data_IF_223489442155
#
_entry.id   IF_223489442155
#
_cell.length_a   1.000
_cell.length_b   1.000
_cell.length_c   1.000
_cell.angle_alpha   90.00
_cell.angle_beta   90.00
_cell.angle_gamma   90.00
#
_symmetry.space_group_name_H-M   'P 1'
#
loop_
_entity.id
_entity.type
_entity.pdbx_description
1 polymer ?
#
# COMPACT_ATOMS: atom_id res chain seq x y z
N UNK A 1 -10.15 25.14 19.77
CA UNK A 1 -11.42 24.47 18.91
C UNK A 1 -11.53 22.96 19.09
N UNK A 2 -12.39 22.49 19.15
CA UNK A 2 -12.31 20.93 18.96
C UNK A 2 -12.42 20.34 16.86
N UNK A 3 -11.71 19.97 16.98
CA UNK A 3 -11.37 19.66 15.56
C UNK A 3 -12.08 18.42 14.91
N UNK A 4 -12.82 18.80 14.21
CA UNK A 4 -13.85 18.13 13.49
C UNK A 4 -13.16 16.79 12.88
N UNK A 5 -13.60 15.86 13.57
CA UNK A 5 -13.24 14.77 12.46
C UNK A 5 -13.56 14.61 10.87
N UNK A 6 -12.61 14.22 10.17
CA UNK A 6 -12.91 14.29 8.39
C UNK A 6 -14.02 13.56 8.22
N UNK A 7 -15.18 13.84 7.41
CA UNK A 7 -15.64 12.80 6.86
C UNK A 7 -15.42 11.09 6.36
N UNK A 8 -16.57 10.01 6.53
CA UNK A 8 -15.40 9.27 5.40
C UNK A 8 -16.19 8.81 4.25
N UNK A 9 -15.04 9.57 3.31
CA UNK A 9 -15.50 10.15 1.93
C UNK A 9 -15.15 8.57 1.19
N UNK A 10 -15.79 8.66 -0.26
CA UNK A 10 -15.70 7.45 -1.34
C UNK A 10 -14.24 7.41 -1.55
N UNK A 11 -12.86 7.93 -1.23
CA UNK A 11 -11.88 7.99 -1.50
C UNK A 11 -11.11 7.31 -0.01
N UNK A 12 -11.47 7.62 0.68
CA UNK A 12 -11.15 7.05 1.96
C UNK A 12 -11.81 5.15 1.85
N UNK A 13 -13.06 5.30 1.78
CA UNK A 13 -13.45 3.72 1.40
C UNK A 13 -12.78 3.38 0.47
N UNK A 14 -12.36 3.60 -0.49
CA UNK A 14 -11.42 3.27 -1.42
C UNK A 14 -10.12 2.70 -1.02
N UNK A 15 -9.75 3.97 -0.12
CA UNK A 15 -7.75 3.10 0.69
C UNK A 15 -8.17 2.23 1.27
N UNK A 16 -9.66 2.15 2.34
CA UNK A 16 -9.62 0.93 3.27
C UNK A 16 -9.84 -0.28 2.51
N UNK A 17 -10.34 -0.26 1.23
CA UNK A 17 -10.53 -1.63 1.13
C UNK A 17 -9.29 -1.97 -0.47
N UNK A 18 -8.88 -1.19 -0.52
CA UNK A 18 -7.19 -1.62 -1.18
C UNK A 18 -6.59 -2.39 -0.22
N UNK A 19 -6.52 -1.46 1.45
CA UNK A 19 -5.54 -1.73 2.70
C UNK A 19 -6.18 -3.66 3.15
N UNK A 20 -8.11 -3.64 3.25
CA UNK A 20 -7.85 -4.84 3.46
C UNK A 20 -7.60 -5.74 2.61
N UNK A 21 -7.81 -6.15 1.52
CA UNK A 21 -7.36 -6.26 0.06
C UNK A 21 -5.99 -6.80 0.18
N UNK A 22 -5.23 -6.08 0.27
CA UNK A 22 -3.44 -6.12 0.12
C UNK A 22 -3.04 -7.13 1.38
N UNK A 23 -3.85 -6.54 2.92
CA UNK A 23 -3.49 -6.71 3.59
C UNK A 23 -3.66 -8.18 4.27
N UNK A 24 -4.99 -8.90 3.29
CA UNK A 24 -5.62 -9.92 3.81
C UNK A 24 -4.47 -10.89 2.75
N UNK A 25 -3.72 -10.59 1.56
CA UNK A 25 -3.36 -11.01 0.53
C UNK A 25 -1.33 -11.29 1.21
N UNK A 26 -0.85 -9.90 1.74
CA UNK A 26 -0.22 -10.12 2.73
C UNK A 26 0.60 -11.29 3.81
N UNK A 27 -0.89 -11.50 4.45
CA UNK A 27 -0.76 -12.73 5.23
C UNK A 27 -1.19 -14.17 4.87
N UNK A 28 -2.25 -14.07 3.88
CA UNK A 28 -2.52 -15.47 3.08
C UNK A 28 -1.64 -15.82 2.34
N UNK A 29 -1.26 -14.98 1.33
CA UNK A 29 0.25 -15.31 0.32
C UNK A 29 1.46 -14.55 0.71
N UNK A 30 2.08 -14.76 1.56
CA UNK A 30 3.27 -13.93 1.68
C UNK A 30 4.34 -13.96 0.51
N UNK A 31 4.62 -15.23 -0.42
CA UNK A 31 5.57 -15.14 -1.34
C UNK A 31 4.68 -14.04 -2.73
N UNK A 32 4.26 -14.06 -2.30
CA UNK A 32 3.50 -12.97 -3.51
C UNK A 32 4.36 -11.47 -3.55
N UNK A 33 4.95 -11.36 -2.11
CA UNK A 33 5.81 -9.93 -1.57
C UNK A 33 6.84 -10.16 -1.43
N UNK A 34 7.07 -11.23 -0.93
CA UNK A 34 8.69 -11.75 -0.54
C UNK A 34 9.84 -10.85 -1.78
N UNK A 35 9.39 -11.25 -2.52
CA UNK A 35 10.25 -11.02 -3.54
C UNK A 35 10.64 -9.39 -4.10
N UNK A 36 9.39 -8.82 -3.41
CA UNK A 36 9.19 -7.14 -3.60
C UNK A 36 10.22 -6.55 -2.60
N UNK A 37 10.37 -6.97 -1.15
CA UNK A 37 11.26 -6.69 -0.31
C UNK A 37 12.91 -6.27 -0.51
N UNK A 38 13.43 -5.31 -0.12
CA UNK A 38 15.01 -4.98 -0.69
C UNK A 38 15.89 -5.92 -0.47
N UNK A 39 16.85 -6.86 -1.26
CA UNK A 39 17.76 -8.03 -0.78
C UNK A 39 18.92 -7.38 0.26
N UNK A 40 19.11 -6.15 0.71
CA UNK A 40 19.60 -6.06 1.40
C UNK A 40 18.82 -5.57 3.13
N UNK A 41 16.95 -6.03 2.73
CA UNK A 41 16.63 -5.97 4.16
C UNK A 41 16.41 -7.84 4.91
N UNK A 42 16.89 -7.75 6.02
CA UNK A 42 16.73 -9.26 6.63
C UNK A 42 14.89 -9.82 6.87
N UNK A 43 14.94 -11.36 7.07
CA UNK A 43 13.64 -11.63 7.75
C UNK A 43 12.55 -10.97 6.40
N UNK A 44 12.49 -11.30 5.59
CA UNK A 44 11.60 -11.02 4.20
C UNK A 44 10.27 -11.71 4.80
N UNK A 45 9.12 -12.35 4.95
CA UNK A 45 8.23 -12.98 5.57
C UNK A 45 7.45 -12.00 6.71
N UNK A 46 8.72 -12.19 7.46
CA UNK A 46 8.19 -11.52 8.38
C UNK A 46 7.58 -9.54 8.37
N UNK A 47 8.30 -9.01 7.41
CA UNK A 47 8.32 -7.92 6.89
C UNK A 47 6.93 -7.43 6.35
N UNK A 48 6.85 -8.58 5.29
CA UNK A 48 5.44 -8.66 4.37
C UNK A 48 4.47 -9.18 5.49
N UNK A 49 4.32 -10.12 6.70
CA UNK A 49 2.94 -9.97 7.35
C UNK A 49 3.67 -8.78 8.33
N UNK A 50 4.22 -8.40 8.25
CA UNK A 50 4.00 -6.76 9.76
C UNK A 50 3.23 -5.89 8.66
N UNK A 51 3.56 -5.70 7.48
CA UNK A 51 3.45 -4.52 6.37
C UNK A 51 1.51 -5.46 6.61
N UNK A 52 1.34 -6.12 6.11
CA UNK A 52 -0.20 -7.04 6.31
C UNK A 52 -0.86 -6.27 7.45
N UNK A 53 -0.50 -6.78 8.72
CA UNK A 53 -0.82 -6.53 10.14
C UNK A 53 -0.81 -5.05 10.18
N UNK A 54 -0.46 -4.00 9.49
CA UNK A 54 -0.39 -2.45 9.42
C UNK A 54 -1.60 -2.37 8.11
N UNK A 55 -1.57 -2.88 7.15
CA UNK A 55 -2.87 -2.16 6.58
C UNK A 55 -3.90 -2.47 6.89
N UNK A 56 -4.20 -3.47 7.99
CA UNK A 56 -5.37 -3.71 8.45
C UNK A 56 -5.49 -2.85 9.72
N UNK A 57 -4.43 -2.98 10.33
CA UNK A 57 -4.91 -2.31 11.33
C UNK A 57 -5.61 -0.55 10.92
N UNK A 58 -4.62 0.31 9.97
CA UNK A 58 -5.20 0.94 9.32
C UNK A 58 -6.52 1.16 8.52
N UNK A 59 -6.90 -0.07 7.77
CA UNK A 59 -8.21 0.39 7.18
C UNK A 59 -9.37 0.15 8.18
N UNK A 60 -8.62 -0.73 9.39
CA UNK A 60 -9.89 -0.70 10.72
C UNK A 60 -10.24 0.84 11.25
N UNK A 61 -8.88 1.12 11.81
CA UNK A 61 -8.64 2.72 12.52
C UNK A 61 -9.46 3.57 11.30
N UNK A 62 -8.95 3.66 9.73
CA UNK A 62 -10.09 5.07 8.85
C UNK A 62 -11.11 4.65 9.33
N UNK A 63 -12.16 3.65 9.46
CA UNK A 63 -13.13 2.88 9.32
C UNK A 63 -13.91 4.35 10.88
N UNK A 64 -12.97 4.31 12.02
CA UNK A 64 -13.84 4.60 13.33
C UNK A 64 -13.22 6.07 13.43
N UNK A 65 -14.16 7.13 13.47
CA UNK A 65 -14.14 8.30 13.65
C UNK A 65 -13.22 8.63 15.10
N UNK A 66 -12.65 8.29 16.08
CA UNK A 66 -12.30 8.40 16.84
C UNK A 66 -10.71 8.08 16.49
N UNK A 67 -10.15 6.87 15.28
CA UNK A 67 -9.15 6.93 15.55
C UNK A 67 -8.71 6.91 14.07
N UNK A 68 -9.61 7.97 13.23
CA UNK A 68 -9.66 8.21 11.57
C UNK A 68 -8.54 9.03 11.34
N UNK A 69 -8.08 10.05 12.24
CA UNK A 69 -7.00 10.77 11.92
C UNK A 69 -5.94 10.26 12.29
N UNK A 70 -5.43 9.70 13.21
CA UNK A 70 -3.97 8.74 13.99
C UNK A 70 -3.86 7.85 12.56
N UNK A 71 -5.30 7.19 12.20
CA UNK A 71 -5.07 6.12 11.09
C UNK A 71 -4.86 6.72 9.36
N UNK A 72 -4.94 7.46 9.47
CA UNK A 72 -4.90 8.44 8.36
C UNK A 72 -3.33 8.37 8.23
N UNK A 73 -2.69 9.69 9.50
CA UNK A 73 -1.13 9.24 9.61
C UNK A 73 -0.46 8.20 9.52
N UNK A 74 -0.85 7.61 10.32
CA UNK A 74 -0.52 5.82 10.05
C UNK A 74 -0.20 5.62 8.41
N UNK A 75 -1.23 5.74 7.66
CA UNK A 75 -1.51 5.48 6.36
C UNK A 75 -0.73 6.07 5.40
N UNK A 76 -0.04 7.08 5.73
CA UNK A 76 0.47 8.01 4.84
C UNK A 76 1.89 7.74 5.14
N UNK A 77 1.99 7.27 6.31
CA UNK A 77 3.37 6.77 6.70
C UNK A 77 3.81 5.46 5.85
N UNK A 78 2.41 4.32 6.12
CA UNK A 78 3.40 3.31 5.37
C UNK A 78 3.11 3.33 4.19
N UNK A 79 2.27 4.10 3.72
CA UNK A 79 2.23 4.10 1.95
C UNK A 79 3.89 4.75 1.81
N UNK A 80 4.23 5.53 2.51
CA UNK A 80 6.08 6.30 1.62
C UNK A 80 6.88 5.24 2.27
N UNK A 81 6.77 4.11 3.48
CA UNK A 81 7.92 3.37 3.71
C UNK A 81 7.86 2.05 2.62
N UNK A 82 6.29 1.85 2.00
CA UNK A 82 6.30 0.47 1.38
C UNK A 82 6.83 1.22 -0.46
N UNK A 83 6.83 2.15 -0.71
CA UNK A 83 7.18 2.54 -1.79
C UNK A 83 8.27 2.04 -2.35
N UNK A 84 10.03 2.28 -1.55
CA UNK A 84 10.80 1.71 -2.57
C UNK A 84 10.74 0.15 -2.68
N UNK A 85 9.66 -0.69 -1.84
CA UNK A 85 9.03 -2.25 -2.61
C UNK A 85 8.39 -1.96 -3.59
N UNK A 86 7.60 -1.06 -3.97
CA UNK A 86 6.71 -1.25 -5.33
C UNK A 86 7.49 -0.77 -6.55
N UNK A 87 8.90 0.02 -6.07
CA UNK A 87 9.89 0.41 -7.30
C UNK A 87 10.79 -0.44 -7.62
N UNK A 88 11.26 -1.53 -6.74
CA UNK A 88 11.91 -2.68 -6.68
C UNK A 88 10.92 -3.52 -7.20
N UNK A 89 9.40 -3.90 -7.04
CA UNK A 89 8.38 -4.36 -7.97
C UNK A 89 8.40 -4.15 -9.52
N UNK A 90 8.39 -3.14 -9.74
CA UNK A 90 8.36 -2.51 -10.84
C UNK A 90 9.68 -3.26 -11.51
N UNK A 91 10.94 -2.18 -11.21
CA UNK A 91 12.25 -3.35 -11.62
C UNK A 91 12.56 -4.63 -11.95
N UNK A 92 11.95 -5.26 -10.89
CA UNK A 92 11.78 -6.87 -11.22
C UNK A 92 10.91 -7.31 -12.09
N UNK A 93 9.29 -6.88 -12.36
CA UNK A 93 8.94 -7.38 -13.18
C UNK A 93 9.52 -6.47 -14.48
N UNK A 94 10.29 -5.32 -14.84
CA UNK A 94 10.95 -5.30 -16.30
C UNK A 94 11.60 -6.13 -16.50
N UNK A 95 12.84 -6.66 -15.91
CA UNK A 95 13.50 -7.69 -16.05
C UNK A 95 12.97 -8.95 -16.57
N UNK A 96 12.04 -9.52 -16.15
CA UNK A 96 10.93 -10.51 -16.58
C UNK A 96 10.14 -10.28 -17.94
N UNK A 97 9.85 -9.24 -18.13
CA UNK A 97 9.14 -8.75 -19.47
C UNK A 97 10.03 -8.82 -20.22
N UNK A 98 11.36 -8.43 -20.58
CA UNK A 98 12.38 -8.10 -21.52
C UNK A 98 12.58 -9.79 -21.73
N UNK A 99 12.80 -10.63 -21.01
CA UNK A 99 13.73 -11.92 -20.66
C UNK A 99 12.48 -12.95 -21.51
N UNK A 100 11.26 -12.98 -21.13
CA UNK A 100 9.78 -13.47 -21.93
C UNK A 100 9.77 -12.94 -22.88
N UNK A 101 9.35 -11.39 -22.73
CA UNK A 101 8.75 -11.10 -24.35
C UNK A 101 7.24 -11.56 -24.79
N UNK A 102 6.39 -12.08 -23.37
CA UNK A 102 5.31 -12.37 -23.83
C UNK A 102 4.20 -10.79 -23.18
N UNK A 103 2.92 -11.02 -23.82
CA UNK A 103 2.04 -9.95 -23.75
C UNK A 103 2.10 -10.02 -22.01
N UNK A 104 1.55 -11.57 -21.45
CA UNK A 104 1.24 -11.29 -20.03
C UNK A 104 1.96 -11.04 -19.15
N UNK A 105 3.60 -10.70 -19.50
CA UNK A 105 4.35 -9.81 -18.44
C UNK A 105 4.94 -8.68 -18.91
N UNK A 106 4.54 -8.22 -20.08
CA UNK A 106 4.64 -6.91 -20.14
C UNK A 106 3.69 -6.25 -19.66
N UNK A 107 2.00 -6.94 -20.05
CA UNK A 107 1.19 -6.29 -18.89
C UNK A 107 0.87 -6.42 -17.73
N UNK A 108 2.32 -6.87 -16.60
CA UNK A 108 2.40 -7.09 -15.41
C UNK A 108 2.96 -6.11 -15.37
N UNK A 109 4.24 -5.81 -15.87
CA UNK A 109 4.71 -4.91 -15.91
C UNK A 109 4.18 -3.26 -15.98
N UNK A 110 3.86 -3.46 -17.01
CA UNK A 110 3.03 -2.07 -17.00
C UNK A 110 1.68 -1.69 -16.00
N UNK A 111 1.27 -2.73 -15.63
CA UNK A 111 0.48 -2.43 -14.21
C UNK A 111 1.39 -2.16 -12.94
N UNK A 112 2.52 -2.91 -12.75
CA UNK A 112 3.61 -2.40 -11.81
C UNK A 112 3.63 -0.60 -11.84
N UNK A 113 4.18 -0.17 -13.32
CA UNK A 113 4.75 0.97 -13.16
C UNK A 113 3.37 2.34 -13.18
N UNK A 114 1.81 1.80 -13.28
CA UNK A 114 1.07 3.11 -13.13
C UNK A 114 0.65 3.00 -11.66
N UNK A 115 0.61 1.60 -10.82
CA UNK A 115 0.82 1.68 -9.59
C UNK A 115 1.93 2.89 -8.91
N UNK A 116 2.96 2.95 -9.49
CA UNK A 116 3.73 4.36 -8.88
C UNK A 116 3.11 5.49 -9.05
N UNK A 117 2.44 5.79 -9.79
CA UNK A 117 1.86 7.66 -9.74
C UNK A 117 0.92 7.44 -9.06
N UNK A 118 -0.14 6.36 -9.09
CA UNK A 118 -1.35 6.12 -7.76
C UNK A 118 -0.72 6.52 -6.32
N UNK A 119 0.42 6.08 -6.09
CA UNK A 119 0.85 6.69 -4.47
C UNK A 119 1.03 7.96 -3.83
N UNK A 120 0.77 8.79 -4.88
CA UNK A 120 0.52 10.13 -4.68
C UNK A 120 -0.92 10.53 -4.54
N UNK A 121 -2.19 10.04 -4.98
CA UNK A 121 -3.58 10.38 -4.54
C UNK A 121 -4.05 9.17 -3.67
N UNK A 122 -3.68 8.50 -3.24
CA UNK A 122 -3.46 7.92 -2.19
C UNK A 122 -2.90 8.03 -0.43
N UNK A 123 -1.39 8.72 -1.02
CA UNK A 123 -1.17 9.40 0.59
C UNK A 123 -1.71 10.66 0.62
N UNK A 124 -2.70 11.34 -0.34
CA UNK A 124 -3.45 12.55 -0.11
C UNK A 124 -5.12 11.95 0.37
N UNK A 125 -5.34 11.23 0.07
CA UNK A 125 -6.64 10.78 0.68
C UNK A 125 -6.03 10.38 2.03
N UNK A 126 -4.89 9.68 2.32
CA UNK A 126 -4.61 9.67 3.60
C UNK A 126 -4.47 10.51 4.68
N UNK A 127 -3.73 11.33 4.51
CA UNK A 127 -3.69 12.59 4.83
C UNK A 127 -4.88 13.84 4.67
N UNK A 128 -5.52 13.71 4.21
CA UNK A 128 -7.04 14.07 4.59
C UNK A 128 -8.07 13.35 5.39
N UNK A 129 -7.94 12.12 5.37
CA UNK A 129 -8.42 11.44 6.70
C UNK A 129 -7.80 12.23 7.99
N UNK A 130 -6.60 12.39 7.90
CA UNK A 130 -5.95 12.59 8.96
C UNK A 130 -6.45 14.27 9.45
N UNK A 131 -7.11 15.12 8.20
CA UNK A 131 -7.44 16.42 8.64
C UNK A 131 -6.09 17.00 8.68
N UNK A 132 -5.21 16.79 7.59
CA UNK A 132 -4.10 17.62 7.41
C UNK A 132 -4.03 18.15 6.04
N UNK A 133 -5.15 17.77 4.93
CA UNK A 133 -5.10 18.31 3.73
C UNK A 133 -6.65 18.64 3.52
#
# INVERSE_FOLDING_TARGET
MPQTTPPLDRATLGLVTLFLTSGATHLVRPQVFEGMVPHVLPRRRELVHASGVAEIACALGLLHPRTRRAAGLASAALLVAVFPANVQMSASHAKRARRRGDVGSQAFFAGTVARLPMQWPLIRTALRAAGRL
#
